data_IF_948885462510
#
_entry.id   IF_948885462510
#
_cell.length_a   1.000
_cell.length_b   1.000
_cell.length_c   1.000
_cell.angle_alpha   90.00
_cell.angle_beta   90.00
_cell.angle_gamma   90.00
#
_symmetry.space_group_name_H-M   'P 1'
#
loop_
_entity.id
_entity.type
_entity.pdbx_description
1 polymer ?
#
# COMPACT_ATOMS: atom_id res chain seq x y z
N UNK A 1 4.51 -12.04 26.69
CA UNK A 1 5.60 -12.69 25.67
C UNK A 1 4.67 -13.03 24.03
N UNK A 2 4.80 -12.62 23.22
CA UNK A 2 3.71 -12.96 22.14
C UNK A 2 4.74 -13.80 21.83
N UNK A 3 4.28 -15.38 21.47
CA UNK A 3 4.67 -16.95 21.04
C UNK A 3 4.44 -16.48 19.62
N UNK A 4 5.16 -15.75 19.02
CA UNK A 4 4.96 -16.06 17.72
C UNK A 4 6.10 -16.68 16.97
N UNK A 5 5.45 -17.76 15.64
CA UNK A 5 7.02 -18.56 14.85
C UNK A 5 7.34 -17.53 13.45
N UNK A 6 8.58 -17.08 14.12
CA UNK A 6 9.44 -16.46 12.82
C UNK A 6 9.82 -17.15 11.25
N UNK A 7 9.27 -17.08 10.29
CA UNK A 7 9.44 -17.56 9.03
C UNK A 7 9.89 -16.62 8.13
N UNK A 8 10.87 -17.54 7.48
CA UNK A 8 11.83 -16.33 6.43
C UNK A 8 12.00 -17.20 5.41
N UNK A 9 11.96 -16.53 4.42
CA UNK A 9 12.04 -16.79 3.09
C UNK A 9 13.39 -17.28 2.29
N UNK A 10 13.36 -18.05 1.77
CA UNK A 10 15.02 -18.42 1.14
C UNK A 10 15.18 -17.48 0.23
N UNK A 11 16.96 -16.61 0.49
CA UNK A 11 17.56 -15.66 -0.15
C UNK A 11 17.33 -15.89 -1.66
N UNK A 12 17.41 -14.66 -2.73
CA UNK A 12 17.30 -14.44 -3.68
C UNK A 12 16.02 -15.36 -4.51
N UNK A 13 14.97 -15.41 -3.47
CA UNK A 13 13.31 -16.31 -4.29
C UNK A 13 12.04 -15.62 -4.13
N UNK A 14 11.69 -14.44 -4.67
CA UNK A 14 10.79 -13.50 -3.77
C UNK A 14 9.11 -13.90 -4.25
N UNK A 15 9.35 -15.03 -5.34
CA UNK A 15 7.82 -16.17 -5.36
C UNK A 15 7.46 -16.44 -3.93
N UNK A 16 8.28 -16.53 -3.20
CA UNK A 16 7.73 -17.40 -1.24
C UNK A 16 7.11 -16.15 -0.77
N UNK A 17 7.60 -14.66 -0.98
CA UNK A 17 7.24 -13.24 -0.83
C UNK A 17 5.60 -13.21 -1.66
N UNK A 18 5.27 -13.86 -2.43
CA UNK A 18 4.46 -13.35 -3.50
C UNK A 18 3.16 -12.60 -3.29
N UNK A 19 2.47 -13.20 -2.54
CA UNK A 19 1.30 -12.57 -2.04
C UNK A 19 1.55 -11.01 -1.05
N UNK A 20 2.65 -10.67 -0.30
CA UNK A 20 2.92 -9.56 0.34
C UNK A 20 3.45 -8.45 -0.70
N UNK A 21 4.31 -8.90 -2.18
CA UNK A 21 5.13 -8.41 -2.88
C UNK A 21 3.81 -7.85 -3.70
N UNK A 22 2.82 -8.30 -4.02
CA UNK A 22 1.68 -8.49 -4.97
C UNK A 22 0.92 -7.29 -4.07
N UNK A 23 0.43 -7.20 -2.62
CA UNK A 23 -0.14 -6.51 -1.88
C UNK A 23 0.78 -5.11 -2.24
N UNK A 24 2.08 -5.18 -1.84
CA UNK A 24 3.09 -4.24 -1.81
C UNK A 24 3.03 -3.44 -3.54
N UNK A 25 2.86 -4.09 -4.56
CA UNK A 25 2.49 -3.31 -5.68
C UNK A 25 1.33 -2.47 -6.03
N UNK A 26 0.36 -3.64 -5.36
CA UNK A 26 -1.04 -2.61 -5.56
C UNK A 26 -1.16 -1.19 -4.86
N UNK A 27 -0.12 -1.41 -3.42
CA UNK A 27 -0.40 -0.30 -2.53
C UNK A 27 0.36 0.78 -3.00
N UNK A 28 1.43 0.60 -3.79
CA UNK A 28 2.53 1.70 -4.44
C UNK A 28 1.82 2.74 -6.01
N UNK A 29 0.97 1.37 -6.08
CA UNK A 29 0.18 1.89 -7.33
C UNK A 29 -0.83 3.16 -7.28
N UNK A 30 -2.00 2.75 -5.91
CA UNK A 30 -2.33 3.47 -5.64
C UNK A 30 -1.90 4.98 -5.09
N UNK A 31 -0.85 4.55 -4.09
CA UNK A 31 -0.30 5.81 -3.98
C UNK A 31 0.47 7.01 -5.32
N UNK A 32 1.18 5.89 -6.01
CA UNK A 32 1.47 6.81 -7.25
C UNK A 32 0.45 7.71 -8.19
N UNK A 33 -0.79 6.94 -8.29
CA UNK A 33 -2.36 7.40 -8.40
C UNK A 33 -2.25 8.70 -7.86
N UNK A 34 -2.20 8.90 -6.39
CA UNK A 34 -2.73 10.02 -5.35
C UNK A 34 -1.90 10.96 -5.55
N UNK A 35 -0.27 10.77 -5.77
CA UNK A 35 0.77 11.37 -5.96
C UNK A 35 0.41 12.53 -7.31
N UNK A 36 0.18 11.73 -8.11
CA UNK A 36 0.24 12.14 -9.53
C UNK A 36 -1.13 13.28 -9.69
N UNK A 37 -1.94 12.95 -8.87
CA UNK A 37 -3.41 13.69 -9.25
C UNK A 37 -3.86 14.70 -8.55
N UNK A 38 -3.35 14.26 -6.58
CA UNK A 38 -3.71 14.55 -5.31
C UNK A 38 -2.83 15.60 -4.83
N UNK A 39 -2.18 15.80 -5.56
CA UNK A 39 -1.02 16.81 -4.74
C UNK A 39 -0.63 17.72 -5.63
N UNK A 40 -1.11 19.29 -4.85
CA UNK A 40 -1.36 20.42 -5.77
C UNK A 40 -0.14 21.45 -4.48
N UNK A 41 0.34 22.21 -5.45
CA UNK A 41 1.72 22.86 -4.29
C UNK A 41 1.03 24.18 -4.53
N UNK A 42 0.93 24.36 -3.17
CA UNK A 42 0.21 25.98 -2.93
C UNK A 42 1.57 26.89 -2.38
N UNK A 43 1.55 27.78 -3.19
CA UNK A 43 2.56 29.03 -2.42
C UNK A 43 2.22 29.18 -1.20
N UNK A 44 3.85 29.06 -0.41
CA UNK A 44 3.88 29.95 0.96
C UNK A 44 3.22 27.95 1.96
N UNK A 45 2.24 27.09 1.85
CA UNK A 45 2.35 26.27 2.25
C UNK A 45 2.59 24.63 1.84
N UNK A 46 3.28 24.84 0.62
CA UNK A 46 4.00 23.55 0.33
C UNK A 46 3.00 22.84 -0.92
N UNK A 47 3.31 21.58 -0.61
CA UNK A 47 2.25 19.62 -1.55
C UNK A 47 1.32 20.13 0.00
N UNK A 48 0.11 20.03 -0.82
CA UNK A 48 -1.00 19.60 -0.46
C UNK A 48 -1.95 18.42 0.33
N UNK A 49 -0.41 17.41 0.11
CA UNK A 49 -1.05 16.25 1.04
C UNK A 49 0.56 15.83 1.15
N UNK A 50 0.73 15.18 2.62
CA UNK A 50 2.22 14.81 2.70
C UNK A 50 1.78 13.25 3.01
N UNK A 51 2.99 12.38 3.09
CA UNK A 51 2.88 10.84 2.96
C UNK A 51 1.97 10.43 4.37
N UNK A 52 2.28 10.89 5.36
CA UNK A 52 2.27 10.51 6.76
C UNK A 52 0.38 10.54 6.70
N UNK A 53 0.07 11.35 5.95
CA UNK A 53 -1.49 11.38 5.99
C UNK A 53 -1.89 10.92 4.91
N UNK A 54 -1.95 10.45 3.97
CA UNK A 54 -1.76 9.97 2.90
C UNK A 54 -1.49 8.00 2.49
N UNK A 55 -1.35 7.76 3.78
CA UNK A 55 -0.70 6.17 3.80
C UNK A 55 -1.96 5.41 4.63
N UNK A 56 -2.60 5.94 5.36
CA UNK A 56 -3.78 5.62 5.91
C UNK A 56 -4.89 5.48 5.01
N UNK A 57 -5.51 7.13 4.31
CA UNK A 57 -6.32 6.77 2.94
C UNK A 57 -6.14 5.56 1.92
N UNK A 58 -4.80 5.21 2.30
CA UNK A 58 -4.68 4.10 1.19
C UNK A 58 -4.94 3.25 1.79
N UNK A 59 -4.43 2.74 3.32
CA UNK A 59 -5.08 1.56 3.75
C UNK A 59 -6.01 0.89 3.39
N UNK A 60 -7.20 2.09 4.03
CA UNK A 60 -8.63 1.82 4.06
C UNK A 60 -9.42 2.01 2.87
N UNK A 61 -8.92 2.75 1.49
CA UNK A 61 -9.17 2.12 0.07
C UNK A 61 -8.94 0.62 -0.29
N UNK A 62 -7.66 -0.13 0.05
CA UNK A 62 -7.32 -0.92 -0.16
C UNK A 62 -8.04 -2.13 0.78
N UNK A 63 -8.15 -1.70 2.10
CA UNK A 63 -8.47 -2.96 2.77
C UNK A 63 -11.04 -3.15 2.90
N UNK A 64 -10.79 -1.73 1.93
CA UNK A 64 -12.38 -1.53 1.49
C UNK A 64 -12.91 -2.36 0.14
N UNK A 65 -12.06 -2.23 -0.95
CA UNK A 65 -11.91 -2.38 -2.42
C UNK A 65 -12.26 -3.84 -2.52
N UNK A 66 -13.15 -4.08 -3.38
CA UNK A 66 -13.97 -5.37 -3.82
C UNK A 66 -12.36 -6.31 -5.01
N UNK A 67 -11.76 -7.27 -4.53
CA UNK A 67 -10.74 -7.48 -5.93
C UNK A 67 -11.93 -8.16 -6.52
N UNK A 68 -11.17 -8.09 -8.10
CA UNK A 68 -11.92 -8.18 -9.11
C UNK A 68 -12.20 -10.05 -9.05
N UNK A 69 -11.01 -11.00 -8.57
CA UNK A 69 -11.38 -12.23 -8.80
C UNK A 69 -12.39 -12.78 -8.11
N UNK A 70 -12.21 -12.46 -6.72
CA UNK A 70 -12.76 -12.93 -5.52
C UNK A 70 -14.26 -12.23 -4.88
N UNK A 71 -14.43 -10.38 -5.82
CA UNK A 71 -15.62 -10.02 -5.25
C UNK A 71 -16.33 -9.46 -4.15
N UNK A 72 -14.62 -9.74 -3.38
CA UNK A 72 -14.33 -9.31 -1.98
C UNK A 72 -13.52 -8.99 -1.39
N UNK A 73 -13.70 -7.29 -0.45
CA UNK A 73 -12.47 -6.81 0.16
C UNK A 73 -11.50 -7.59 0.89
N UNK A 74 -10.38 -7.92 0.85
CA UNK A 74 -9.72 -8.80 1.78
C UNK A 74 -9.91 -8.42 3.58
#
# INVERSE_FOLDING_TARGET
>A
MLTTKLAFYTAYHPQKGGLAERMIQTMEYILRRVCAYGMEYKAHEGYTQDLVTLLPAVQVAYNTSQHSSTEKSP
#
